data_IF_186817010019
#
_entry.id   IF_186817010019
#
_cell.length_a   1.000
_cell.length_b   1.000
_cell.length_c   1.000
_cell.angle_alpha   90.00
_cell.angle_beta   90.00
_cell.angle_gamma   90.00
#
_symmetry.space_group_name_H-M   'P 1'
#
loop_
_entity.id
_entity.type
_entity.pdbx_description
1 polymer ?
#
# COMPACT_ATOMS: atom_id res chain seq x y z
N UNK A 1 7.88 -16.30 4.08
CA UNK A 1 6.40 -16.48 4.43
C UNK A 1 6.37 -14.73 5.42
N UNK A 2 4.84 -14.42 5.32
CA UNK A 2 4.94 -13.22 5.97
C UNK A 2 5.19 -12.74 7.17
N UNK A 3 5.46 -13.49 8.36
CA UNK A 3 6.45 -13.20 9.39
C UNK A 3 7.61 -13.27 8.98
N UNK A 4 8.41 -13.78 7.95
CA UNK A 4 9.47 -13.55 7.62
C UNK A 4 9.53 -12.22 7.29
N UNK A 5 8.64 -11.42 6.61
CA UNK A 5 8.98 -10.16 5.74
C UNK A 5 8.33 -9.26 7.08
N UNK A 6 7.40 -9.68 8.13
CA UNK A 6 7.57 -8.89 8.95
C UNK A 6 8.58 -8.65 10.02
N UNK A 7 9.11 -9.70 10.38
CA UNK A 7 10.03 -10.01 10.95
C UNK A 7 11.88 -9.07 10.43
N UNK A 8 11.63 -9.14 8.89
CA UNK A 8 12.80 -8.39 8.32
C UNK A 8 12.45 -6.62 8.33
N UNK A 9 11.11 -6.11 8.35
CA UNK A 9 11.13 -4.92 8.72
C UNK A 9 11.03 -4.22 9.65
N UNK A 10 11.01 -5.30 11.06
CA UNK A 10 11.01 -5.06 12.26
C UNK A 10 12.57 -4.61 12.77
N UNK A 11 13.58 -5.50 12.19
CA UNK A 11 14.77 -5.55 12.37
C UNK A 11 15.25 -4.75 11.54
N UNK A 12 14.96 -4.20 10.15
CA UNK A 12 15.65 -2.73 9.71
C UNK A 12 15.14 -1.89 10.48
N UNK A 13 13.77 -1.61 10.68
CA UNK A 13 13.23 0.12 10.95
C UNK A 13 13.64 -0.52 12.56
N UNK A 14 13.01 -1.33 13.12
CA UNK A 14 13.21 -1.29 14.73
C UNK A 14 11.80 -0.47 15.13
N UNK A 15 10.91 -1.19 14.61
CA UNK A 15 9.64 -1.03 15.15
C UNK A 15 9.18 -2.21 15.23
N UNK A 16 7.59 -2.24 16.56
CA UNK A 16 6.80 -3.63 16.55
C UNK A 16 5.24 -3.57 15.01
N UNK A 17 5.20 -4.66 14.26
CA UNK A 17 4.18 -4.67 13.32
C UNK A 17 3.31 -5.43 14.24
N UNK A 18 2.35 -5.24 15.02
CA UNK A 18 1.41 -5.35 15.55
C UNK A 18 0.08 -6.45 14.46
N UNK A 19 -0.09 -5.48 13.50
CA UNK A 19 -1.32 -5.97 12.35
C UNK A 19 -0.36 -5.92 10.90
N UNK A 20 -1.26 -7.20 10.01
CA UNK A 20 -0.63 -7.08 8.73
C UNK A 20 -1.97 -7.30 8.09
N UNK A 21 -1.57 -7.27 6.56
CA UNK A 21 -2.85 -6.81 5.19
C UNK A 21 -1.74 -8.09 4.69
N UNK A 22 -2.23 -8.66 4.21
CA UNK A 22 -1.88 -9.89 2.45
C UNK A 22 -2.85 -9.02 1.70
N UNK A 23 -2.74 -9.09 0.50
CA UNK A 23 -3.67 -8.69 -0.49
C UNK A 23 -3.36 -9.70 -1.47
N UNK A 24 -3.82 -9.84 -2.77
CA UNK A 24 -3.82 -10.18 -3.56
C UNK A 24 -4.00 -9.47 -5.24
N UNK A 25 -3.89 -9.51 -5.84
CA UNK A 25 -4.70 -8.68 -7.27
C UNK A 25 -6.00 -8.62 -7.37
N UNK A 26 -6.67 -9.79 -7.18
CA UNK A 26 -8.02 -10.18 -7.17
C UNK A 26 -8.73 -8.96 -6.07
N UNK A 27 -8.11 -9.33 -5.08
CA UNK A 27 -8.42 -8.65 -3.59
C UNK A 27 -8.35 -7.49 -3.84
N UNK A 28 -7.54 -6.55 -4.32
CA UNK A 28 -7.60 -5.58 -4.64
C UNK A 28 -8.49 -4.73 -5.84
N UNK A 29 -8.92 -5.47 -6.91
CA UNK A 29 -9.89 -5.11 -8.22
C UNK A 29 -11.00 -4.80 -6.84
N UNK A 30 -11.31 -6.17 -5.89
CA UNK A 30 -12.21 -6.24 -5.66
C UNK A 30 -13.24 -5.01 -4.78
N UNK A 31 -12.08 -4.93 -3.86
CA UNK A 31 -11.84 -4.14 -2.80
C UNK A 31 -12.03 -2.42 -3.10
N UNK A 32 -11.30 -1.99 -4.32
CA UNK A 32 -11.73 -0.94 -5.18
C UNK A 32 -12.90 -0.76 -5.61
N UNK A 33 -13.70 -1.80 -6.50
CA UNK A 33 -15.04 -1.85 -7.22
C UNK A 33 -16.01 -1.58 -5.97
N UNK A 34 -15.93 -2.63 -4.18
CA UNK A 34 -16.80 -2.37 -3.68
C UNK A 34 -16.40 -0.67 -2.62
N UNK A 35 -16.13 -0.31 -2.88
CA UNK A 35 -15.67 1.13 -2.03
C UNK A 35 -16.21 2.29 -3.42
N UNK A 36 -16.63 1.47 -4.36
CA UNK A 36 -17.02 2.64 -5.75
C UNK A 36 -16.14 3.25 -6.94
N UNK A 37 -14.88 2.98 -6.42
CA UNK A 37 -13.71 3.56 -7.20
C UNK A 37 -13.06 4.01 -6.30
N UNK A 38 -11.64 4.58 -6.78
CA UNK A 38 -10.75 5.62 -6.21
C UNK A 38 -10.46 6.90 -7.20
N UNK A 39 -9.85 7.97 -6.61
CA UNK A 39 -9.15 8.75 -7.25
C UNK A 39 -7.73 8.88 -7.05
N UNK A 40 -6.93 8.74 -8.02
CA UNK A 40 -5.86 8.00 -7.81
C UNK A 40 -5.16 9.21 -8.82
N UNK A 41 -3.89 10.27 -8.30
CA UNK A 41 -3.24 11.22 -8.81
C UNK A 41 -1.83 10.49 -9.90
N UNK A 42 -1.68 11.35 -10.60
CA UNK A 42 -0.43 10.70 -12.03
C UNK A 42 0.35 11.75 -12.10
N UNK A 43 1.69 11.75 -11.59
CA UNK A 43 2.63 12.79 -12.27
C UNK A 43 2.53 13.02 -13.39
N UNK A 44 2.23 11.83 -14.24
CA UNK A 44 2.33 12.00 -16.32
C UNK A 44 0.93 11.50 -16.82
N UNK A 45 1.38 11.89 -17.90
CA UNK A 45 0.40 11.00 -18.94
C UNK A 45 0.80 9.27 -19.53
N UNK A 46 0.52 8.49 -19.51
CA UNK A 46 1.00 7.10 -19.97
C UNK A 46 -0.22 6.19 -20.04
N UNK A 47 0.08 5.03 -21.15
CA UNK A 47 -0.50 4.19 -21.19
C UNK A 47 -0.12 2.82 -20.58
N UNK A 48 -0.67 2.27 -19.86
CA UNK A 48 -0.35 0.48 -19.47
C UNK A 48 -1.92 -0.54 -19.75
N UNK A 49 -1.30 -1.70 -19.84
CA UNK A 49 -2.40 -2.90 -19.82
C UNK A 49 -3.58 -2.15 -20.43
N UNK A 50 -3.16 -1.47 -21.84
CA UNK A 50 -4.47 -0.83 -22.44
C UNK A 50 -5.27 0.21 -21.87
N UNK A 51 -5.08 0.52 -20.58
CA UNK A 51 -5.51 1.71 -19.71
C UNK A 51 -4.75 3.16 -19.95
N UNK A 52 -5.59 4.31 -20.48
CA UNK A 52 -5.12 5.60 -20.34
C UNK A 52 -5.14 6.25 -19.38
N UNK A 53 -4.00 6.96 -18.59
CA UNK A 53 -3.90 7.92 -17.52
C UNK A 53 -3.48 8.95 -17.82
N UNK A 54 -3.99 9.97 -17.26
CA UNK A 54 -3.69 11.45 -17.66
C UNK A 54 -3.10 12.21 -16.20
N UNK A 55 -1.94 13.37 -16.52
CA UNK A 55 -1.61 13.87 -15.19
C UNK A 55 -2.43 14.50 -14.41
N UNK A 56 -2.74 14.26 -13.14
CA UNK A 56 -3.49 14.62 -12.26
C UNK A 56 -4.64 13.55 -11.69
N UNK A 57 -5.52 13.59 -11.50
CA UNK A 57 -6.56 12.56 -10.67
C UNK A 57 -7.15 11.98 -11.88
N UNK A 58 -6.77 10.57 -12.01
CA UNK A 58 -8.14 10.19 -12.13
C UNK A 58 -8.59 8.85 -11.69
N UNK A 59 -10.31 8.92 -11.90
CA UNK A 59 -10.93 8.07 -11.48
C UNK A 59 -11.21 6.82 -12.22
N UNK A 60 -10.81 6.00 -10.97
CA UNK A 60 -10.50 4.79 -11.94
C UNK A 60 -11.17 3.30 -10.84
N UNK A 61 -11.71 2.31 -11.56
CA UNK A 61 -12.27 1.16 -10.81
C UNK A 61 -10.85 0.36 -10.53
N UNK A 62 -11.47 -1.21 -10.37
CA UNK A 62 -10.33 -1.78 -9.36
C UNK A 62 -9.41 -2.46 -10.78
N UNK A 63 -9.88 -2.97 -11.85
CA UNK A 63 -8.65 -3.26 -13.04
C UNK A 63 -7.97 -1.79 -13.48
N UNK A 64 -8.32 -0.53 -13.51
CA UNK A 64 -7.97 0.51 -14.04
C UNK A 64 -6.94 1.09 -12.45
N UNK A 65 -7.39 0.83 -11.39
CA UNK A 65 -6.16 0.72 -9.74
C UNK A 65 -5.33 -0.57 -10.25
N UNK A 66 -5.44 -1.80 -10.60
CA UNK A 66 -4.12 -2.44 -10.71
C UNK A 66 -3.73 -2.24 -12.19
N UNK A 67 -4.14 -1.75 -13.13
CA UNK A 67 -3.06 -1.20 -14.12
C UNK A 67 -2.17 -0.33 -13.61
N UNK A 68 -2.98 0.47 -12.91
CA UNK A 68 -2.00 1.72 -12.20
C UNK A 68 -0.64 1.33 -11.29
N UNK A 69 -0.96 0.82 -10.44
CA UNK A 69 -0.17 0.04 -9.85
C UNK A 69 0.84 -0.87 -10.24
N UNK A 70 0.37 -1.54 -11.47
CA UNK A 70 1.40 -2.16 -11.67
C UNK A 70 2.24 -1.72 -12.72
N UNK A 71 2.34 -0.58 -13.06
CA UNK A 71 3.04 0.23 -14.16
C UNK A 71 4.50 0.74 -14.03
N UNK A 72 5.36 0.03 -14.84
CA UNK A 72 6.96 0.00 -14.88
C UNK A 72 7.72 0.64 -15.63
N UNK A 73 7.25 0.16 -17.03
CA UNK A 73 7.89 0.05 -17.75
C UNK A 73 7.65 1.30 -18.88
N UNK A 74 6.69 1.75 -18.37
CA UNK A 74 6.40 3.69 -18.74
C UNK A 74 7.36 4.70 -18.26
N UNK A 75 8.25 4.16 -17.20
CA UNK A 75 9.35 5.06 -16.53
C UNK A 75 10.27 4.80 -16.33
N UNK A 76 11.45 5.74 -16.48
CA UNK A 76 12.85 5.61 -16.12
C UNK A 76 13.55 4.71 -14.83
N UNK A 77 12.62 5.66 -14.16
CA UNK A 77 12.86 4.78 -12.60
C UNK A 77 12.32 3.46 -12.20
N UNK A 78 11.43 2.94 -13.55
CA UNK A 78 10.67 1.57 -13.52
C UNK A 78 10.41 1.23 -12.28
N UNK A 79 10.82 0.48 -11.38
CA UNK A 79 10.52 -0.37 -9.94
C UNK A 79 10.17 1.04 -8.97
N UNK A 80 10.70 2.32 -9.14
CA UNK A 80 10.67 3.35 -8.01
C UNK A 80 9.21 3.91 -7.94
N UNK A 81 8.89 3.98 -8.96
CA UNK A 81 7.78 4.68 -9.80
C UNK A 81 6.70 3.71 -9.32
N UNK A 82 6.90 2.61 -9.95
CA UNK A 82 5.90 1.38 -9.37
C UNK A 82 5.44 1.07 -8.08
N UNK A 83 6.07 1.46 -6.88
CA UNK A 83 6.54 1.81 -5.76
C UNK A 83 5.74 2.84 -4.97
N UNK A 84 5.78 4.06 -5.83
CA UNK A 84 4.98 5.32 -5.63
C UNK A 84 3.62 5.22 -6.41
N UNK A 85 3.72 4.59 -7.42
CA UNK A 85 1.98 4.09 -7.56
C UNK A 85 1.15 2.94 -6.62
N UNK A 86 1.81 2.13 -6.03
CA UNK A 86 1.21 1.22 -5.62
C UNK A 86 0.60 2.32 -3.87
N UNK A 87 1.92 3.41 -3.48
CA UNK A 87 1.21 4.65 -2.51
C UNK A 87 0.09 5.17 -3.05
N UNK A 88 0.11 5.48 -3.82
CA UNK A 88 -1.00 6.40 -4.73
C UNK A 88 -2.44 5.82 -4.26
N UNK A 89 -2.44 4.44 -4.80
CA UNK A 89 -3.62 3.78 -5.06
C UNK A 89 -3.87 3.04 -3.10
N UNK A 90 -2.85 3.00 -2.19
CA UNK A 90 -3.30 2.82 -0.73
C UNK A 90 -3.73 4.31 -0.07
N UNK A 91 -3.25 5.25 -0.50
CA UNK A 91 -3.47 6.46 0.09
C UNK A 91 -4.99 7.02 -0.56
N UNK A 92 -5.22 6.72 -1.75
CA UNK A 92 -6.42 6.25 -2.55
C UNK A 92 -7.80 6.12 -1.82
N UNK A 93 -7.32 4.49 -1.53
CA UNK A 93 -8.07 3.37 -1.05
C UNK A 93 -8.56 4.56 0.82
N UNK A 94 -7.60 4.88 1.46
CA UNK A 94 -7.60 4.93 2.51
C UNK A 94 -8.65 6.46 2.82
N UNK A 95 -8.26 7.48 1.59
CA UNK A 95 -8.74 8.62 1.60
C UNK A 95 -10.64 8.71 1.49
N UNK A 96 -10.42 7.70 0.29
CA UNK A 96 -12.41 7.19 0.46
C UNK A 96 -12.52 6.23 1.36
N UNK A 97 -12.23 5.71 2.14
CA UNK A 97 -12.94 5.37 3.38
C UNK A 97 -13.21 6.15 4.07
N UNK A 98 -11.93 6.54 4.89
CA UNK A 98 -12.12 7.85 6.22
C UNK A 98 -13.07 8.83 5.90
N UNK A 99 -12.88 9.35 4.87
CA UNK A 99 -14.16 10.50 4.48
C UNK A 99 -15.37 9.91 4.17
N UNK A 100 -16.24 8.88 3.98
CA UNK A 100 -17.13 8.94 3.85
C UNK A 100 -18.06 7.69 4.91
N UNK A 101 -18.70 8.60 6.11
CA UNK A 101 -19.53 7.80 6.79
C UNK A 101 -20.52 6.95 6.16
N UNK A 102 -20.92 6.70 4.33
CA UNK A 102 -21.96 5.65 4.08
C UNK A 102 -20.85 4.61 3.63
N UNK A 103 -19.40 4.58 3.36
CA UNK A 103 -18.74 3.19 3.48
C UNK A 103 -18.23 2.72 4.90
N UNK A 104 -17.83 3.41 5.69
CA UNK A 104 -17.90 3.54 7.23
C UNK A 104 -19.00 2.40 8.05
N UNK A 105 -19.87 2.99 7.80
CA UNK A 105 -21.50 2.54 7.95
C UNK A 105 -21.67 1.01 7.24
N UNK A 106 -20.90 0.83 6.39
CA UNK A 106 -21.33 -0.41 5.26
C UNK A 106 -20.23 -1.62 5.76
N UNK A 107 -19.02 -1.05 6.54
CA UNK A 107 -17.77 -1.89 6.43
C UNK A 107 -17.69 -3.23 7.06
N UNK A 108 -19.05 -3.47 7.16
CA UNK A 108 -19.17 -5.67 7.72
C UNK A 108 -19.45 -5.62 6.09
N UNK A 109 -20.21 -5.01 5.41
CA UNK A 109 -20.78 -5.48 4.01
C UNK A 109 -19.62 -5.92 3.51
N UNK A 110 -18.69 -4.84 3.29
CA UNK A 110 -17.32 -4.58 2.73
C UNK A 110 -16.60 -5.81 2.71
N UNK A 111 -16.11 -6.03 4.73
CA UNK A 111 -15.37 -7.40 4.94
C UNK A 111 -16.17 -8.59 4.03
N UNK A 112 -17.25 -8.61 4.04
CA UNK A 112 -18.14 -9.93 3.95
C UNK A 112 -17.55 -10.03 2.26
N UNK A 113 -17.44 -9.01 1.70
CA UNK A 113 -17.69 -9.06 0.40
C UNK A 113 -16.32 -9.18 -0.31
N UNK A 114 -14.74 -9.09 0.72
CA UNK A 114 -13.84 -9.70 0.82
C UNK A 114 -13.44 -10.79 1.41
N UNK A 115 -14.05 -11.57 2.03
CA UNK A 115 -14.12 -12.75 3.17
C UNK A 115 -13.19 -13.75 1.94
N UNK A 116 -12.06 -14.83 2.69
CA UNK A 116 -11.05 -14.86 1.54
C UNK A 116 -10.27 -14.89 0.65
N UNK A 117 -10.40 -13.40 0.21
CA UNK A 117 -9.32 -13.25 -0.65
C UNK A 117 -8.35 -12.28 -0.12
N UNK A 118 -7.97 -12.09 1.31
CA UNK A 118 -6.91 -11.72 1.93
C UNK A 118 -6.76 -12.39 2.89
N UNK A 119 -5.68 -12.14 3.63
CA UNK A 119 -4.93 -12.83 5.06
C UNK A 119 -4.75 -11.17 6.06
N UNK A 120 -5.14 -11.87 7.19
CA UNK A 120 -4.69 -10.33 8.15
C UNK A 120 -4.83 -11.38 9.76
N UNK A 121 -3.99 -10.99 10.60
CA UNK A 121 -4.06 -11.15 11.83
C UNK A 121 -5.09 -9.49 12.15
N UNK A 122 -5.78 -8.97 11.75
CA UNK A 122 -6.34 -7.97 12.50
C UNK A 122 -8.00 -8.62 13.07
N UNK A 123 -8.16 -8.47 13.85
CA UNK A 123 -9.50 -9.28 14.28
C UNK A 123 -10.67 -8.52 14.29
N UNK A 124 -12.12 -9.06 14.25
CA UNK A 124 -13.12 -8.07 13.83
C UNK A 124 -13.73 -6.71 15.30
N UNK A 125 -12.57 -7.18 16.34
CA UNK A 125 -13.38 -6.28 17.68
C UNK A 125 -12.49 -5.06 17.30
N UNK A 126 -11.29 -4.92 16.98
CA UNK A 126 -9.99 -4.15 16.61
C UNK A 126 -10.24 -2.90 15.34
N UNK A 127 -10.99 -4.36 14.18
CA UNK A 127 -11.62 -3.21 13.59
C UNK A 127 -12.88 -2.44 13.53
N UNK A 128 -13.60 -3.35 14.20
CA UNK A 128 -14.63 -2.51 14.45
C UNK A 128 -14.67 -1.09 15.44
N UNK A 129 -13.53 -1.15 16.60
CA UNK A 129 -12.97 -0.06 16.92
C UNK A 129 -12.47 1.20 16.66
N UNK A 130 -11.92 1.13 15.59
CA UNK A 130 -11.05 1.55 14.14
C UNK A 130 -12.33 2.56 13.64
N UNK A 131 -13.58 1.77 12.88
CA UNK A 131 -14.43 2.35 12.30
C UNK A 131 -15.10 3.24 13.14
N UNK A 132 -15.24 2.61 14.55
CA UNK A 132 -16.05 3.88 15.36
C UNK A 132 -15.25 4.71 15.46
N UNK A 133 -13.82 5.06 16.06
CA UNK A 133 -12.92 6.19 15.79
C UNK A 133 -12.89 7.08 15.18
N UNK A 134 -13.49 6.67 13.57
CA UNK A 134 -13.75 7.55 12.24
C UNK A 134 -14.76 8.00 12.33
N UNK A 135 -15.96 7.16 12.67
CA UNK A 135 -17.08 7.70 12.61
C UNK A 135 -17.57 8.42 13.65
N UNK A 136 -16.55 8.94 15.00
CA UNK A 136 -17.06 10.02 15.78
C UNK A 136 -16.65 11.39 15.36
N UNK A 137 -15.70 11.68 15.10
CA UNK A 137 -15.48 12.74 14.05
C UNK A 137 -15.21 13.23 12.95
N UNK A 138 -15.00 11.93 11.90
CA UNK A 138 -14.55 11.80 10.61
C UNK A 138 -13.56 12.65 10.50
N UNK A 139 -12.16 13.17 11.51
CA UNK A 139 -10.69 13.15 11.44
C UNK A 139 -10.02 13.36 9.79
N UNK A 140 -9.68 13.78 9.54
CA UNK A 140 -9.10 13.72 8.26
C UNK A 140 -7.23 13.31 8.24
N UNK A 141 -7.36 12.06 7.77
CA UNK A 141 -5.70 11.42 7.88
C UNK A 141 -5.02 12.41 7.22
N UNK A 142 -4.09 12.44 7.72
CA UNK A 142 -2.78 13.25 7.22
C UNK A 142 -1.63 12.04 6.79
N UNK A 143 -1.50 11.56 5.33
CA UNK A 143 -0.89 10.68 4.85
C UNK A 143 0.46 11.48 4.21
N UNK A 144 1.83 10.93 4.74
CA UNK A 144 3.29 10.97 4.58
C UNK A 144 3.60 9.51 3.56
N UNK A 145 3.81 9.84 2.29
CA UNK A 145 4.62 8.59 1.80
C UNK A 145 6.42 9.11 1.79
N UNK A 146 6.98 7.97 2.04
CA UNK A 146 8.24 7.71 2.02
C UNK A 146 8.49 6.36 1.98
N UNK A 147 9.72 6.48 0.60
CA UNK A 147 10.65 5.46 0.47
C UNK A 147 11.92 5.41 0.61
N UNK A 148 12.30 4.10 1.12
CA UNK A 148 13.63 3.78 1.47
C UNK A 148 14.49 3.68 -0.59
N UNK A 149 15.78 4.25 0.34
CA UNK A 149 16.40 4.57 -0.84
C UNK A 149 17.37 3.14 -0.82
N UNK A 150 18.84 3.09 -2.36
CA UNK A 150 19.62 1.79 -1.85
C UNK A 150 20.50 1.89 -3.47
N UNK A 151 21.51 1.54 -2.80
CA UNK A 151 22.15 1.03 -4.42
C UNK A 151 22.60 -0.22 -5.20
N UNK A 152 22.17 -0.43 -6.53
CA UNK A 152 21.33 -1.32 -7.14
C UNK A 152 23.37 -2.29 -6.94
N UNK A 153 22.81 -3.57 -6.62
CA UNK A 153 23.30 -5.03 -6.29
C UNK A 153 23.26 -5.89 -6.76
N UNK A 154 24.08 -7.37 -6.55
CA UNK A 154 23.64 -8.36 -6.50
C UNK A 154 24.42 -9.53 -5.42
N UNK A 155 23.12 -9.76 -4.84
CA UNK A 155 24.28 -10.99 -4.21
C UNK A 155 23.22 -12.43 -4.00
N UNK A 156 23.59 -13.20 -3.19
CA UNK A 156 23.13 -14.34 -2.89
C UNK A 156 21.67 -13.88 -1.92
N UNK A 157 20.96 -14.52 -1.76
CA UNK A 157 19.15 -14.50 -1.39
C UNK A 157 18.74 -15.48 -0.51
N UNK A 158 18.62 -15.56 0.24
CA UNK A 158 17.49 -16.64 1.43
C UNK A 158 16.75 -17.76 0.23
N UNK A 159 16.31 -17.00 0.08
CA UNK A 159 14.94 -17.41 -0.84
C UNK A 159 15.46 -17.84 -2.16
N UNK A 160 16.47 -17.94 -3.41
CA UNK A 160 17.31 -18.56 -3.73
C UNK A 160 18.21 -19.14 -3.89
N UNK A 161 18.62 -19.47 -2.08
CA UNK A 161 19.67 -20.14 -2.42
C UNK A 161 21.06 -20.05 -2.92
N UNK A 162 22.16 -20.89 -3.92
CA UNK A 162 22.85 -20.18 -4.57
C UNK A 162 22.89 -19.51 -5.58
N UNK A 163 21.81 -19.27 -6.07
CA UNK A 163 21.15 -18.50 -7.55
C UNK A 163 21.52 -16.42 -6.96
N UNK A 164 22.30 -16.09 -7.73
CA UNK A 164 22.83 -15.00 -7.45
C UNK A 164 21.60 -13.86 -7.84
N UNK A 165 21.35 -13.12 -7.42
CA UNK A 165 19.78 -12.40 -7.26
C UNK A 165 20.52 -10.82 -7.68
N UNK A 166 19.53 -10.31 -8.81
CA UNK A 166 19.27 -8.72 -8.01
C UNK A 166 18.79 -8.42 -6.86
N UNK A 167 19.75 -7.52 -5.83
CA UNK A 167 19.45 -6.69 -4.81
C UNK A 167 19.56 -5.40 -4.66
N UNK A 168 18.82 -4.78 -3.90
CA UNK A 168 19.08 -3.33 -3.40
C UNK A 168 19.69 -3.01 -2.17
N UNK A 169 21.12 -2.85 -1.90
CA UNK A 169 21.71 -2.71 -1.02
C UNK A 169 21.23 -1.09 -0.14
N UNK A 170 20.41 -1.38 1.25
CA UNK A 170 19.57 -0.26 1.94
C UNK A 170 20.82 0.93 2.13
N UNK A 171 20.35 2.22 1.70
CA UNK A 171 20.80 3.45 2.23
C UNK A 171 20.30 3.32 3.66
N UNK A 172 21.36 3.53 4.63
CA UNK A 172 20.82 3.55 6.20
C UNK A 172 20.76 4.95 6.87
N UNK A 173 21.09 5.82 5.76
CA UNK A 173 20.36 7.39 5.49
C UNK A 173 18.83 7.46 5.52
N UNK A 174 18.51 6.75 4.75
CA UNK A 174 17.23 7.16 4.37
C UNK A 174 16.64 5.93 5.16
N UNK A 175 17.24 5.26 5.93
CA UNK A 175 16.42 3.93 6.77
C UNK A 175 16.27 4.84 8.48
N UNK A 176 17.35 5.31 8.47
CA UNK A 176 17.26 6.32 9.53
C UNK A 176 16.70 7.79 9.68
N UNK A 177 16.18 7.77 8.70
CA UNK A 177 15.20 9.37 8.28
C UNK A 177 13.61 8.48 8.70
N UNK A 178 13.74 7.25 7.99
CA UNK A 178 11.84 6.64 8.20
C UNK A 178 12.17 6.43 9.27
N UNK A 179 12.89 5.57 9.93
CA UNK A 179 13.16 5.60 11.74
C UNK A 179 12.51 6.59 12.34
N UNK A 180 12.92 8.08 12.46
CA UNK A 180 12.47 8.84 13.16
C UNK A 180 11.33 9.47 12.54
N UNK A 181 11.13 9.36 11.45
CA UNK A 181 9.39 9.75 11.22
C UNK A 181 8.38 9.20 11.70
N UNK A 182 8.92 7.48 12.08
CA UNK A 182 7.66 6.79 12.39
C UNK A 182 7.63 6.96 13.70
N UNK A 183 8.61 6.83 14.70
CA UNK A 183 8.66 7.70 16.28
C UNK A 183 7.62 9.16 16.26
N UNK A 184 8.08 9.83 15.41
CA UNK A 184 7.33 11.07 15.79
C UNK A 184 6.11 10.53 15.57
N UNK A 185 5.68 10.35 14.53
CA UNK A 185 3.96 9.68 14.53
C UNK A 185 3.71 8.81 15.89
N UNK A 186 4.36 7.87 16.26
CA UNK A 186 3.79 7.52 17.98
C UNK A 186 3.97 7.80 18.86
N UNK A 187 4.27 9.33 19.01
CA UNK A 187 4.28 10.08 20.10
C UNK A 187 3.06 11.13 20.16
#
# INVERSE_FOLDING_TARGET
>A
GVDMSITTIEDLLGIDINYYIRLNFSTLIKAVDIIGGIDVYSEFDFNTYGYQFYKGYNTVNGEYALAYSRARKNFEGGDRQRGKNQLHVIEAMVKKVSTSNVILNKYLSILEGLKGTFQTNFDSKSIYALVRMQLSDMSEWNIEEYSLDGANGRDYTYSLGDIIAFVMEPDYNTVNTAKDKIKEMMQ
#
